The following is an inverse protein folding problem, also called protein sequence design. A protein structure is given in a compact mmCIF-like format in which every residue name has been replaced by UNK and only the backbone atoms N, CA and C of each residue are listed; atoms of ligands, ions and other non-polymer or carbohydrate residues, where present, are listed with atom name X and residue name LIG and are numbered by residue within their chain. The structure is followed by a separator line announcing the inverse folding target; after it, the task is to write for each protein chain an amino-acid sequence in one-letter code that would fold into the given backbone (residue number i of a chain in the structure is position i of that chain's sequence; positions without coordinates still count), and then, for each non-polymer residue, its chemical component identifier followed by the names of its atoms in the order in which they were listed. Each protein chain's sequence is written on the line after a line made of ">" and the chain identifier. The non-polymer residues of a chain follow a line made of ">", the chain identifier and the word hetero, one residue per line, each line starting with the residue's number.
data_IF_853482926347
#
_entry.id   IF_853482926347
#
_cell.length_a   1.000
_cell.length_b   1.000
_cell.length_c   1.000
_cell.angle_alpha   90.00
_cell.angle_beta   90.00
_cell.angle_gamma   90.00
#
_symmetry.space_group_name_H-M   'P 1'
#
loop_
_entity.id
_entity.type
_entity.pdbx_description
1 polymer ?
#
# COMPACT_ATOMS: atom_id res chain seq x y z
N UNK A 1 12.96 -15.25 -41.29
CA UNK A 1 12.07 -15.12 -42.00
C UNK A 1 12.85 -14.44 -43.08
N UNK A 2 13.04 -14.33 -44.42
CA UNK A 2 13.99 -14.46 -45.44
C UNK A 2 13.64 -12.43 -45.32
N UNK A 3 15.04 -11.98 -45.18
CA UNK A 3 15.17 -10.84 -45.57
C UNK A 3 14.06 -9.79 -46.88
N UNK A 4 13.95 -10.99 -48.08
CA UNK A 4 12.74 -10.76 -48.72
C UNK A 4 11.33 -10.62 -48.29
N UNK A 5 10.71 -11.01 -47.24
CA UNK A 5 9.50 -11.18 -46.52
C UNK A 5 9.15 -9.73 -45.86
N UNK A 6 10.46 -9.59 -45.08
CA UNK A 6 10.34 -8.55 -44.06
C UNK A 6 10.14 -6.62 -45.19
N UNK A 7 11.02 -6.79 -46.24
CA UNK A 7 11.55 -5.58 -46.87
C UNK A 7 9.44 -5.78 -47.49
N UNK A 8 8.86 -7.36 -47.99
CA UNK A 8 7.72 -7.24 -48.59
C UNK A 8 6.68 -6.22 -48.07
N UNK A 9 6.83 -6.86 -46.76
CA UNK A 9 5.68 -6.40 -45.77
C UNK A 9 6.02 -4.76 -45.63
N UNK A 10 6.88 -4.39 -45.23
CA UNK A 10 7.71 -2.85 -45.23
C UNK A 10 6.85 -1.67 -46.84
N UNK A 11 7.19 -2.50 -47.55
CA UNK A 11 6.48 -1.79 -49.07
C UNK A 11 4.98 -2.02 -49.23
N UNK A 12 4.32 -3.39 -48.81
CA UNK A 12 3.07 -3.11 -48.73
C UNK A 12 2.22 -2.47 -47.41
N UNK A 13 3.31 -1.93 -46.31
CA UNK A 13 2.31 -1.22 -45.16
C UNK A 13 2.90 0.24 -45.84
N UNK A 14 3.86 0.70 -46.81
CA UNK A 14 3.80 1.69 -47.08
C UNK A 14 2.75 2.69 -48.44
N UNK A 15 2.25 1.10 -49.30
CA UNK A 15 1.24 1.28 -50.22
C UNK A 15 -0.15 1.80 -49.80
N UNK A 16 -0.40 1.47 -48.11
CA UNK A 16 -1.73 1.50 -47.63
C UNK A 16 -1.66 2.87 -47.14
N UNK A 17 -0.55 4.13 -47.43
CA UNK A 17 -0.35 5.51 -47.22
C UNK A 17 -0.90 6.34 -48.09
N UNK A 18 -2.01 6.63 -48.49
CA UNK A 18 -2.00 6.86 -49.89
C UNK A 18 -1.96 9.08 -49.19
N UNK A 19 -0.55 9.41 -49.20
CA UNK A 19 0.36 10.40 -49.31
C UNK A 19 0.47 10.28 -50.89
N UNK A 20 0.11 11.53 -51.61
CA UNK A 20 0.98 11.67 -53.06
C UNK A 20 2.44 11.90 -52.50
N UNK A 21 3.69 11.78 -53.79
CA UNK A 21 4.55 11.81 -53.64
C UNK A 21 5.15 11.91 -54.37
N UNK A 22 6.56 13.40 -54.25
CA UNK A 22 7.42 14.31 -54.56
C UNK A 22 7.37 15.46 -55.58
N UNK A 23 7.04 14.37 -56.74
CA UNK A 23 7.11 14.95 -58.37
C UNK A 23 6.19 15.37 -59.10
N UNK A 24 4.87 15.99 -58.46
CA UNK A 24 4.39 16.87 -59.12
C UNK A 24 4.60 18.59 -58.36
N UNK A 25 4.65 19.33 -59.37
CA UNK A 25 5.02 20.83 -58.78
C UNK A 25 3.63 21.36 -58.20
N UNK A 26 3.38 20.86 -56.78
CA UNK A 26 2.08 21.60 -55.86
C UNK A 26 3.07 22.93 -55.94
N UNK A 27 3.79 23.58 -56.05
CA UNK A 27 3.96 25.02 -55.76
C UNK A 27 3.30 26.05 -54.61
N UNK A 28 1.80 25.19 -55.18
CA UNK A 28 0.19 26.02 -54.49
C UNK A 28 -0.24 24.93 -52.94
N UNK A 29 0.84 23.83 -52.42
CA UNK A 29 0.50 23.85 -51.51
C UNK A 29 0.69 24.01 -49.88
N UNK A 30 0.91 25.34 -50.07
CA UNK A 30 1.66 25.60 -48.87
C UNK A 30 0.53 25.86 -47.52
N UNK A 31 -0.45 25.10 -47.98
CA UNK A 31 -1.74 25.21 -46.88
C UNK A 31 -2.17 23.99 -46.41
N UNK A 32 -1.67 23.02 -46.09
CA UNK A 32 -2.40 21.94 -45.63
C UNK A 32 -1.28 21.09 -44.32
N UNK A 33 -0.09 22.10 -44.31
CA UNK A 33 0.02 21.69 -42.56
C UNK A 33 -0.72 21.86 -41.82
N UNK A 34 -0.97 21.16 -40.87
CA UNK A 34 -2.90 21.57 -39.69
C UNK A 34 -1.67 22.90 -39.20
N UNK A 35 -2.50 24.21 -39.34
CA UNK A 35 -1.86 25.37 -39.15
C UNK A 35 -1.23 25.45 -37.48
N UNK A 36 -2.10 24.48 -36.34
CA UNK A 36 -1.53 24.26 -35.30
C UNK A 36 -0.27 22.75 -35.71
N UNK A 37 0.79 23.55 -35.34
CA UNK A 37 1.44 22.16 -35.00
C UNK A 37 0.83 21.37 -33.88
N UNK A 38 1.17 19.96 -33.49
CA UNK A 38 0.86 19.07 -32.35
C UNK A 38 1.58 19.89 -31.39
N UNK A 39 1.14 19.94 -30.10
CA UNK A 39 1.71 20.78 -29.53
C UNK A 39 3.28 19.84 -29.10
N UNK A 40 3.87 20.78 -29.59
CA UNK A 40 5.12 20.16 -28.84
C UNK A 40 5.76 19.94 -27.65
N UNK A 41 5.63 19.02 -27.15
CA UNK A 41 6.01 18.68 -25.55
C UNK A 41 7.33 18.93 -25.51
N UNK A 42 7.72 19.82 -24.86
CA UNK A 42 9.28 20.13 -24.48
C UNK A 42 9.43 18.71 -23.79
N UNK A 43 10.82 18.56 -24.82
CA UNK A 43 11.91 17.40 -24.79
C UNK A 43 12.16 18.07 -23.03
N UNK A 44 11.99 17.20 -21.40
CA UNK A 44 12.11 17.64 -20.71
C UNK A 44 11.55 18.26 -19.28
N UNK A 45 10.29 18.15 -19.99
CA UNK A 45 9.33 18.54 -18.32
C UNK A 45 9.82 17.92 -17.24
N UNK A 46 9.68 18.63 -16.28
CA UNK A 46 9.66 18.19 -14.96
C UNK A 46 8.61 17.29 -14.55
N UNK A 47 9.20 16.43 -13.35
CA UNK A 47 8.25 15.27 -13.24
C UNK A 47 6.82 16.20 -11.50
N UNK A 48 6.16 15.83 -11.86
CA UNK A 48 5.24 16.45 -10.78
C UNK A 48 5.29 15.83 -9.97
N UNK A 49 5.19 17.13 -8.66
CA UNK A 49 5.85 17.12 -7.36
C UNK A 49 4.48 16.37 -6.67
N UNK A 50 4.55 15.70 -5.71
CA UNK A 50 3.51 15.21 -4.69
C UNK A 50 3.33 16.72 -3.40
N UNK A 51 3.13 17.87 -3.55
CA UNK A 51 3.05 18.97 -2.47
C UNK A 51 2.77 18.50 -1.44
N UNK A 52 1.53 17.24 -1.25
CA UNK A 52 1.41 16.88 0.08
C UNK A 52 2.41 16.51 1.15
N UNK A 53 3.58 15.29 0.37
CA UNK A 53 4.64 15.03 1.24
C UNK A 53 5.74 15.86 1.72
N UNK A 54 5.85 16.64 0.68
CA UNK A 54 6.98 17.78 1.30
C UNK A 54 6.47 19.02 2.31
N UNK A 55 4.90 19.26 2.31
CA UNK A 55 4.08 20.03 3.63
C UNK A 55 3.76 19.24 4.23
N UNK A 56 4.01 17.76 4.69
CA UNK A 56 3.86 16.95 5.53
C UNK A 56 2.15 17.23 5.69
N UNK A 57 1.18 17.23 4.79
CA UNK A 57 -0.02 16.70 5.29
C UNK A 57 -0.48 15.99 4.90
N UNK A 58 -1.47 15.16 5.90
CA UNK A 58 -2.22 14.07 5.67
C UNK A 58 -3.73 13.64 6.00
N UNK A 59 -4.18 12.93 5.28
CA UNK A 59 -5.70 12.94 5.67
C UNK A 59 -6.63 12.08 7.07
N UNK A 60 -7.36 13.52 7.33
CA UNK A 60 -7.35 13.36 8.56
C UNK A 60 -7.10 14.38 9.50
N UNK A 61 -6.37 15.16 9.01
CA UNK A 61 -5.75 16.80 9.55
C UNK A 61 -6.44 17.90 9.93
N UNK A 62 -6.37 18.54 11.00
CA UNK A 62 -7.09 19.51 10.98
C UNK A 62 -6.14 20.95 10.13
N UNK A 63 -6.90 21.47 9.96
CA UNK A 63 -6.06 22.80 8.40
C UNK A 63 -6.54 24.21 8.86
N UNK A 64 -5.91 24.97 8.32
CA UNK A 64 -6.46 26.40 8.17
C UNK A 64 -6.33 26.90 6.72
N UNK A 65 -7.44 27.64 6.29
CA UNK A 65 -7.38 28.21 4.53
C UNK A 65 -6.69 29.31 4.88
N UNK A 66 -5.84 29.70 4.23
CA UNK A 66 -5.02 30.54 4.04
C UNK A 66 -5.28 31.67 2.86
N UNK A 67 -5.63 30.90 1.68
CA UNK A 67 -6.05 32.12 0.60
C UNK A 67 -7.21 31.89 -0.17
N UNK A 68 -8.37 32.47 -0.35
CA UNK A 68 -9.08 31.99 -1.29
C UNK A 68 -10.58 32.85 -0.41
N UNK A 69 -11.71 32.42 -0.74
CA UNK A 69 -12.84 32.54 -0.38
C UNK A 69 -13.05 32.38 0.45
N UNK A 70 -12.78 31.54 0.96
CA UNK A 70 -12.61 31.00 3.04
C UNK A 70 -11.84 31.10 3.51
N UNK A 71 -11.05 32.04 3.44
CA UNK A 71 -9.82 32.32 4.12
C UNK A 71 -9.98 32.80 5.88
N UNK A 72 -9.67 31.85 6.58
CA UNK A 72 -9.20 31.86 8.06
C UNK A 72 -10.56 30.92 8.63
N UNK A 73 -10.94 30.03 8.22
CA UNK A 73 -11.99 28.78 7.76
C UNK A 73 -11.05 27.34 8.18
N UNK A 74 -11.43 27.07 9.45
CA UNK A 74 -10.79 26.00 9.45
C UNK A 74 -11.52 24.40 9.47
N UNK A 75 -10.83 23.31 9.13
CA UNK A 75 -11.60 21.85 8.65
C UNK A 75 -10.80 21.28 8.93
N UNK A 76 -11.35 19.56 8.89
CA UNK A 76 -10.80 18.56 8.69
C UNK A 76 -10.36 18.18 7.16
N UNK A 77 -9.49 17.57 6.62
CA UNK A 77 -8.95 16.80 5.03
C UNK A 77 -9.73 16.12 5.37
N UNK A 78 -10.60 15.73 4.19
CA UNK A 78 -11.52 14.52 3.99
C UNK A 78 -10.80 13.57 2.98
N UNK A 79 -9.74 14.49 2.04
CA UNK A 79 -9.18 13.38 0.89
C UNK A 79 -7.73 14.45 0.30
N UNK A 80 -6.97 13.90 -0.18
CA UNK A 80 -6.18 14.68 -1.28
C UNK A 80 -5.93 13.65 -2.35
N UNK A 81 -5.23 14.70 -3.37
CA UNK A 81 -5.24 14.42 -4.63
C UNK A 81 -4.02 14.79 -5.31
N UNK A 82 -2.71 13.67 -5.11
CA UNK A 82 -1.89 13.78 -4.93
C UNK A 82 -1.53 14.41 -6.59
N UNK A 83 -2.09 14.03 -8.07
CA UNK A 83 -1.68 14.58 -9.04
C UNK A 83 -1.94 15.63 -9.49
N UNK A 84 -2.83 16.58 -8.64
CA UNK A 84 -3.36 17.61 -9.09
C UNK A 84 -2.90 19.13 -7.86
N UNK A 85 -2.18 18.15 -6.52
CA UNK A 85 -1.92 18.67 -5.33
C UNK A 85 -3.27 19.48 -5.03
N UNK A 86 -4.37 19.20 -4.72
CA UNK A 86 -5.42 19.80 -4.34
C UNK A 86 -6.18 19.00 -2.96
N UNK A 87 -6.94 19.50 -2.37
CA UNK A 87 -7.28 18.64 -1.09
C UNK A 87 -8.68 19.25 -0.69
N UNK A 88 -9.50 17.99 -0.47
CA UNK A 88 -10.90 18.57 -0.24
C UNK A 88 -11.01 18.73 1.75
N UNK A 89 -11.86 20.40 1.80
CA UNK A 89 -11.36 20.23 3.01
C UNK A 89 -13.19 20.43 3.31
N UNK A 90 -13.38 19.58 5.02
CA UNK A 90 -14.71 19.84 5.80
C UNK A 90 -15.30 21.43 5.38
N UNK A 91 -16.48 21.60 5.18
CA UNK A 91 -16.94 23.01 5.03
C UNK A 91 -16.22 23.86 4.47
N UNK A 92 -15.74 23.75 3.17
CA UNK A 92 -15.18 24.95 2.48
C UNK A 92 -14.90 24.71 1.67
N UNK A 93 -14.91 26.02 0.15
CA UNK A 93 -15.08 25.68 -0.24
C UNK A 93 -15.77 24.95 -1.37
N UNK A 94 -17.22 25.14 -0.90
CA UNK A 94 -18.43 24.87 -0.82
C UNK A 94 -19.00 25.54 -2.18
N UNK A 95 -19.84 24.52 -2.89
CA UNK A 95 -20.10 24.74 -4.34
C UNK A 95 -21.77 24.13 -4.37
N UNK A 96 -22.67 24.72 -4.74
CA UNK A 96 -24.18 24.66 -5.00
C UNK A 96 -24.66 23.59 -6.48
N UNK A 97 -24.38 22.86 -6.54
CA UNK A 97 -24.72 21.89 -7.61
C UNK A 97 -26.15 21.45 -8.00
N UNK A 98 -27.01 21.39 -8.93
CA UNK A 98 -28.06 20.81 -9.65
C UNK A 98 -27.75 19.50 -9.84
N UNK A 99 -28.31 18.15 -9.00
CA UNK A 99 -27.91 17.26 -9.15
C UNK A 99 -29.70 16.73 -9.72
N UNK A 100 -29.84 15.94 -10.61
CA UNK A 100 -30.90 15.73 -11.21
C UNK A 100 -31.26 14.15 -11.55
N UNK A 101 -31.50 13.13 -10.54
CA UNK A 101 -31.58 11.91 -10.20
C UNK A 101 -33.18 11.36 -10.65
N UNK A 102 -33.74 11.63 -11.78
CA UNK A 102 -35.32 11.55 -12.48
C UNK A 102 -36.45 11.88 -11.02
N UNK A 103 -36.55 12.24 -9.92
CA UNK A 103 -37.17 12.28 -8.99
C UNK A 103 -36.86 14.22 -8.42
N UNK A 104 -37.59 14.79 -8.44
CA UNK A 104 -37.17 16.13 -7.68
C UNK A 104 -36.10 17.18 -7.68
N UNK A 105 -36.17 18.31 -7.92
CA UNK A 105 -35.21 19.36 -8.47
C UNK A 105 -34.36 19.26 -6.91
N UNK A 106 -33.41 18.43 -7.07
CA UNK A 106 -32.21 18.44 -5.83
C UNK A 106 -31.61 19.83 -5.82
N UNK A 107 -31.10 20.36 -5.17
CA UNK A 107 -29.86 21.26 -4.80
C UNK A 107 -28.60 20.85 -3.87
N UNK A 108 -27.66 20.44 -4.22
CA UNK A 108 -26.97 19.70 -3.54
C UNK A 108 -25.53 20.78 -3.33
N UNK A 109 -24.95 20.91 -2.17
CA UNK A 109 -24.13 21.72 -1.55
C UNK A 109 -22.94 20.21 -1.78
N UNK A 110 -21.32 20.77 -1.90
CA UNK A 110 -20.92 19.70 -2.65
C UNK A 110 -19.22 20.95 -2.24
N UNK A 111 -18.72 20.01 -1.36
CA UNK A 111 -17.20 20.75 -0.66
C UNK A 111 -16.33 20.59 -2.84
N UNK A 112 -15.57 21.63 -2.94
CA UNK A 112 -14.49 21.83 -4.24
C UNK A 112 -13.18 21.77 -3.14
N UNK A 113 -12.71 21.43 -4.31
CA UNK A 113 -10.80 21.04 -4.32
C UNK A 113 -10.28 22.72 -3.77
N UNK A 114 -9.29 22.42 -3.10
CA UNK A 114 -8.61 23.65 -2.79
C UNK A 114 -6.91 23.37 -3.04
N UNK A 115 -6.15 24.19 -3.38
CA UNK A 115 -4.91 23.83 -3.94
C UNK A 115 -4.32 23.39 -2.38
N UNK A 116 -2.89 22.91 -2.62
CA UNK A 116 -2.08 22.36 -1.28
C UNK A 116 -1.56 23.87 -0.57
N UNK A 117 -0.82 24.57 -1.55
CA UNK A 117 -0.29 25.72 -0.68
C UNK A 117 -1.07 26.89 -0.20
N UNK A 118 -2.73 26.83 -0.34
CA UNK A 118 -3.46 27.92 0.12
C UNK A 118 -4.39 27.04 1.62
N UNK A 119 -3.43 26.67 1.94
CA UNK A 119 -3.58 25.83 3.22
C UNK A 119 -2.72 24.88 4.23
N UNK A 120 -3.03 25.46 4.92
CA UNK A 120 -1.97 25.07 6.35
C UNK A 120 -2.41 24.50 7.40
N UNK A 121 -1.49 23.34 8.46
CA UNK A 121 -1.83 22.81 9.37
C UNK A 121 -2.00 23.67 10.20
N UNK A 122 -3.01 23.33 11.31
CA UNK A 122 -3.28 24.42 12.69
C UNK A 122 -2.43 23.29 14.21
N UNK A 123 -1.37 24.17 14.46
CA UNK A 123 -1.52 23.63 16.00
C UNK A 123 -2.27 24.11 16.61
N UNK A 124 -2.23 22.31 17.69
CA UNK A 124 -3.17 22.37 18.41
C UNK A 124 -3.32 23.17 19.61
N UNK A 125 -2.09 23.90 20.31
CA UNK A 125 -1.73 24.37 21.12
C UNK A 125 -2.43 26.38 21.06
N UNK A 126 -1.53 26.59 20.05
CA UNK A 126 -1.95 28.09 19.49
C UNK A 126 -2.72 28.55 18.92
N UNK A 127 -3.36 27.16 18.03
CA UNK A 127 -4.68 27.67 17.11
C UNK A 127 -4.57 28.63 16.22
N UNK A 128 -3.08 28.02 15.64
CA UNK A 128 -2.32 29.33 14.31
C UNK A 128 -2.33 28.64 13.17
N UNK A 129 -2.39 28.70 12.41
CA UNK A 129 -1.40 27.96 11.04
C UNK A 129 -0.29 28.05 11.21
N UNK A 130 0.45 26.77 10.29
CA UNK A 130 2.02 27.00 11.14
C UNK A 130 2.36 25.90 9.86
N UNK A 131 3.83 26.34 9.72
CA UNK A 131 4.67 25.48 9.06
C UNK A 131 5.16 24.07 10.02
N UNK A 132 5.01 23.15 9.39
CA UNK A 132 5.77 21.57 10.12
C UNK A 132 7.12 21.17 9.89
N UNK A 133 7.90 20.53 10.64
CA UNK A 133 9.07 19.95 10.60
C UNK A 133 8.75 18.46 11.23
N UNK A 134 9.61 17.61 10.12
CA UNK A 134 9.54 16.21 10.39
C UNK A 134 10.88 15.23 11.67
N UNK A 135 10.93 15.17 12.68
CA UNK A 135 11.73 14.38 13.67
C UNK A 135 11.49 13.24 14.02
N UNK A 136 12.84 12.90 14.62
CA UNK A 136 12.46 11.19 14.81
C UNK A 136 13.00 11.71 16.25
N UNK A 137 11.97 10.70 17.11
CA UNK A 137 12.20 10.79 18.63
C UNK A 137 13.08 9.57 19.13
N UNK A 138 13.81 9.52 20.67
CA UNK A 138 14.64 8.55 20.44
C UNK A 138 14.02 6.94 20.24
N UNK A 139 12.57 6.80 20.66
CA UNK A 139 12.28 5.95 20.23
C UNK A 139 12.19 4.81 18.36
N UNK A 140 13.05 6.08 17.97
CA UNK A 140 12.86 6.07 16.44
C UNK A 140 11.75 6.40 15.55
N UNK A 141 10.40 6.99 16.26
CA UNK A 141 9.48 7.30 15.25
C UNK A 141 9.32 8.59 15.25
N UNK A 142 9.03 8.64 14.06
CA UNK A 142 8.93 9.88 12.88
C UNK A 142 7.39 10.76 13.32
N UNK A 143 8.19 11.74 13.84
CA UNK A 143 7.01 13.14 14.19
C UNK A 143 6.90 14.13 13.54
N UNK A 144 5.25 14.49 13.63
CA UNK A 144 5.46 16.08 12.89
C UNK A 144 5.34 17.07 14.20
N UNK A 145 6.31 17.97 13.63
CA UNK A 145 6.20 19.43 15.17
C UNK A 145 6.44 20.40 14.45
N UNK A 146 5.30 21.13 15.18
CA UNK A 146 4.95 22.58 14.55
C UNK A 146 6.65 23.52 15.26
N UNK A 147 6.22 24.80 14.17
CA UNK A 147 7.63 25.33 14.33
C UNK A 147 7.34 26.70 15.08
N UNK A 148 5.78 26.89 15.75
CA UNK A 148 5.49 28.07 16.63
C UNK A 148 5.67 27.33 18.00
N UNK A 149 5.31 26.30 18.30
CA UNK A 149 5.13 25.46 19.73
C UNK A 149 6.03 24.42 19.61
N UNK A 150 6.57 23.97 19.51
CA UNK A 150 7.67 23.04 18.91
C UNK A 150 6.78 21.84 19.48
N UNK A 151 5.77 21.47 19.22
CA UNK A 151 4.83 20.46 19.98
C UNK A 151 4.51 20.03 18.99
N UNK A 152 4.30 18.64 18.81
CA UNK A 152 3.63 17.69 17.95
C UNK A 152 2.66 17.55 17.68
N UNK A 153 2.09 17.91 16.38
CA UNK A 153 0.78 18.25 15.67
C UNK A 153 -0.19 16.59 15.46
N UNK A 154 0.80 15.81 15.60
CA UNK A 154 0.30 13.93 15.57
C UNK A 154 1.43 13.33 15.34
N UNK A 155 1.37 12.05 15.84
CA UNK A 155 2.05 11.22 15.44
C UNK A 155 2.20 10.61 14.10
N UNK A 156 2.88 10.50 13.20
CA UNK A 156 2.97 9.80 12.17
C UNK A 156 1.63 8.53 12.56
N UNK A 157 0.69 8.09 11.51
CA UNK A 157 0.24 7.20 11.74
C UNK A 157 1.44 5.84 11.54
N UNK A 158 0.90 5.04 12.60
CA UNK A 158 1.63 3.47 12.39
C UNK A 158 1.70 3.09 11.32
N UNK A 159 2.53 2.85 10.20
CA UNK A 159 2.61 2.09 9.14
C UNK A 159 2.39 0.70 9.15
N UNK A 160 0.81 0.53 9.16
CA UNK A 160 0.19 -1.44 9.39
C UNK A 160 0.36 -1.72 10.31
N UNK A 161 -0.31 -0.78 11.82
CA UNK A 161 -0.42 -1.94 12.74
C UNK A 161 -1.57 -1.42 13.47
N UNK A 162 -2.67 -2.26 13.14
CA UNK A 162 -3.77 -2.10 12.84
C UNK A 162 -4.01 -2.92 14.66
N UNK A 163 -4.49 -1.15 15.31
CA UNK A 163 -4.89 -1.72 16.83
C UNK A 163 -6.01 -2.14 17.05
N UNK A 164 -6.25 -3.45 17.26
CA UNK A 164 -7.10 -4.09 17.09
C UNK A 164 -8.13 -3.97 18.08
N UNK A 165 -8.34 -2.92 19.01
CA UNK A 165 -9.50 -2.68 19.44
C UNK A 165 -10.85 -2.14 19.71
N UNK A 166 -10.61 -0.35 18.76
CA UNK A 166 -11.41 0.30 18.67
C UNK A 166 -12.35 0.45 17.31
N UNK A 167 -13.37 -0.44 16.82
CA UNK A 167 -14.40 1.05 16.76
C UNK A 167 -14.43 0.97 14.87
N UNK A 168 -14.53 0.31 13.94
CA UNK A 168 -15.49 -0.16 12.72
C UNK A 168 -16.36 -1.01 12.90
N UNK A 169 -18.05 -0.70 12.70
CA UNK A 169 -19.07 -1.46 12.47
C UNK A 169 -18.40 -3.05 11.67
N UNK A 170 -18.36 -3.72 11.82
CA UNK A 170 -17.59 -4.74 11.06
C UNK A 170 -18.84 -5.05 9.85
N UNK A 171 -18.27 -4.66 8.50
CA UNK A 171 -19.23 -5.52 7.50
C UNK A 171 -19.06 -6.72 7.84
N UNK A 172 -20.09 -7.68 7.93
CA UNK A 172 -19.92 -9.21 7.81
C UNK A 172 -19.24 -9.91 7.19
N UNK A 173 -18.04 -10.60 7.85
CA UNK A 173 -17.21 -10.53 7.13
C UNK A 173 -17.47 -11.36 5.98
N UNK A 174 -17.46 -11.66 4.62
CA UNK A 174 -17.65 -12.66 3.48
C UNK A 174 -17.57 -13.72 3.48
N UNK A 175 -18.14 -14.81 4.24
CA UNK A 175 -18.04 -16.40 4.80
C UNK A 175 -16.65 -16.33 3.92
N UNK A 176 -16.99 -16.37 2.47
CA UNK A 176 -16.56 -17.29 1.50
C UNK A 176 -15.29 -16.89 1.60
N UNK A 177 -14.65 -15.53 1.65
CA UNK A 177 -13.47 -14.70 1.53
C UNK A 177 -12.31 -15.82 2.83
N UNK A 178 -13.23 -15.55 4.13
CA UNK A 178 -12.83 -16.07 4.87
C UNK A 178 -12.75 -17.46 4.76
N UNK A 179 -12.94 -18.45 4.52
CA UNK A 179 -13.04 -20.25 4.25
C UNK A 179 -11.66 -20.20 3.29
N UNK A 180 -11.35 -18.89 2.47
CA UNK A 180 -10.39 -19.47 1.61
C UNK A 180 -9.34 -18.81 1.83
N UNK A 181 -9.00 -17.72 3.02
CA UNK A 181 -7.99 -17.59 4.11
C UNK A 181 -7.86 -18.76 4.90
N UNK A 182 -8.78 -19.38 5.34
CA UNK A 182 -8.76 -20.57 6.36
C UNK A 182 -8.04 -21.97 5.45
N UNK A 183 -8.72 -22.06 4.36
CA UNK A 183 -7.41 -23.03 3.88
C UNK A 183 -6.34 -22.63 2.85
N UNK A 184 -6.30 -21.84 2.68
CA UNK A 184 -4.79 -20.98 2.60
C UNK A 184 -4.07 -21.41 3.67
N UNK A 185 -4.35 -20.86 4.57
CA UNK A 185 -3.48 -21.13 6.13
C UNK A 185 -3.36 -22.43 6.73
N UNK A 186 -4.30 -23.52 5.66
CA UNK A 186 -3.98 -24.76 6.15
C UNK A 186 -4.44 -25.13 7.32
N UNK A 187 -5.05 -26.65 8.13
CA UNK A 187 -4.75 -26.80 9.44
C UNK A 187 -3.97 -26.24 10.41
N UNK A 188 -4.47 -25.61 11.51
CA UNK A 188 -3.65 -25.01 12.33
C UNK A 188 -2.80 -25.87 12.80
N UNK A 189 -1.60 -25.86 12.50
CA UNK A 189 0.06 -26.59 12.66
C UNK A 189 -0.25 -26.78 14.48
N UNK A 190 -0.67 -28.10 14.62
CA UNK A 190 -0.95 -28.09 16.01
C UNK A 190 0.37 -28.64 16.44
N UNK A 191 1.18 -27.43 16.93
CA UNK A 191 2.12 -27.35 18.28
C UNK A 191 2.41 -28.19 18.65
N UNK A 192 0.91 -29.13 19.56
CA UNK A 192 0.89 -30.37 20.17
C UNK A 192 1.20 -31.29 19.39
N UNK A 193 1.40 -31.88 18.14
CA UNK A 193 2.13 -32.85 17.92
C UNK A 193 3.76 -32.51 17.27
N UNK A 194 4.20 -31.83 17.52
CA UNK A 194 5.78 -31.51 17.56
C UNK A 194 6.04 -31.21 18.62
N UNK A 195 5.74 -31.61 19.72
CA UNK A 195 6.60 -32.25 20.97
C UNK A 195 7.03 -33.75 20.65
N UNK A 196 8.26 -33.98 21.18
CA UNK A 196 8.44 -35.39 20.86
C UNK A 196 8.32 -35.89 22.19
N UNK A 197 7.14 -36.74 22.38
CA UNK A 197 6.64 -37.70 23.69
C UNK A 197 7.51 -38.79 23.30
N UNK A 198 8.52 -38.74 24.67
CA UNK A 198 9.48 -39.82 24.83
C UNK A 198 9.02 -40.80 24.72
N UNK A 199 7.97 -41.40 25.33
CA UNK A 199 7.55 -42.49 24.83
C UNK A 199 7.19 -43.39 24.29
N UNK A 200 5.77 -42.15 23.47
CA UNK A 200 5.10 -42.99 22.13
C UNK A 200 6.29 -43.13 20.76
N UNK A 201 7.64 -42.22 20.54
CA UNK A 201 8.60 -42.73 20.41
C UNK A 201 9.50 -43.56 20.51
N UNK A 202 9.24 -44.09 21.61
CA UNK A 202 9.80 -45.38 22.34
C UNK A 202 9.10 -46.54 21.90
N UNK A 203 7.55 -46.08 21.87
CA UNK A 203 6.63 -47.92 21.82
C UNK A 203 6.55 -47.46 20.36
N UNK A 204 6.59 -46.30 19.24
CA UNK A 204 7.28 -46.49 17.73
C UNK A 204 8.53 -47.03 17.11
N UNK A 205 9.62 -46.88 18.10
CA UNK A 205 11.16 -47.80 17.83
C UNK A 205 11.17 -49.10 18.20
N UNK A 206 9.86 -49.49 19.26
CA UNK A 206 9.92 -50.55 19.78
C UNK A 206 9.16 -51.62 18.73
N UNK A 207 8.17 -50.96 18.54
CA UNK A 207 6.83 -51.46 17.60
C UNK A 207 8.24 -51.89 16.25
N UNK A 208 8.67 -50.32 15.32
CA UNK A 208 9.38 -50.54 14.33
C UNK A 208 10.60 -51.60 14.75
N UNK A 209 11.49 -52.03 16.08
CA UNK A 209 12.07 -52.91 15.55
C UNK A 209 11.45 -54.20 15.44
N UNK A 210 10.16 -54.46 15.60
CA UNK A 210 9.16 -55.48 16.03
C UNK A 210 8.88 -56.19 15.00
N UNK A 211 8.38 -55.53 14.11
CA UNK A 211 8.15 -55.12 12.61
C UNK A 211 9.35 -55.53 12.06
N UNK A 212 10.13 -54.96 12.25
CA UNK A 212 11.56 -55.42 11.39
C UNK A 212 12.11 -56.40 11.68
N UNK A 213 11.66 -57.27 13.41
CA UNK A 213 11.64 -59.22 13.73
C UNK A 213 10.74 -59.87 13.51
N UNK A 214 10.28 -59.27 12.45
CA UNK A 214 9.09 -60.95 12.34
C UNK A 214 9.60 -62.06 12.90
N UNK A 215 8.76 -62.64 13.73
CA UNK A 215 8.73 -64.02 14.42
C UNK A 215 9.30 -64.30 15.48
N UNK A 216 9.00 -64.80 16.39
CA UNK A 216 8.86 -65.78 17.45
C UNK A 216 10.23 -65.49 18.65
N UNK A 217 10.34 -64.96 19.66
CA UNK A 217 10.62 -65.45 20.79
C UNK A 217 10.11 -64.56 22.03
N UNK A 218 9.50 -64.75 23.07
CA UNK A 218 9.26 -64.17 24.51
C UNK A 218 10.28 -63.60 24.82
N UNK A 219 9.77 -62.12 25.74
CA UNK A 219 9.85 -60.67 26.27
C UNK A 219 10.78 -61.80 27.34
N UNK A 220 12.43 -60.60 27.60
CA UNK A 220 12.86 -61.01 29.11
C UNK A 220 11.94 -60.34 29.75
N UNK A 221 11.94 -61.02 31.05
CA UNK A 221 11.72 -60.57 32.35
C UNK A 221 12.41 -59.58 32.90
N UNK A 222 12.22 -59.04 34.27
CA UNK A 222 12.86 -57.96 35.19
C UNK A 222 14.24 -58.42 35.47
N UNK A 223 14.40 -59.82 35.35
CA UNK A 223 15.59 -60.54 36.11
C UNK A 223 16.29 -61.17 34.72
N UNK A 224 17.60 -60.27 34.32
CA UNK A 224 18.50 -60.68 33.40
C UNK A 224 19.53 -59.75 33.29
N UNK A 225 20.82 -60.02 34.05
CA UNK A 225 21.73 -59.04 34.82
C UNK A 225 23.06 -59.17 33.97
N UNK A 226 22.92 -58.20 32.42
CA UNK A 226 24.16 -58.23 31.68
C UNK A 226 24.50 -56.67 30.80
N UNK A 227 24.21 -55.68 31.64
CA UNK A 227 24.93 -54.32 31.08
C UNK A 227 25.33 -53.61 32.30
N UNK A 228 26.75 -53.55 32.56
CA UNK A 228 27.03 -52.85 33.19
C UNK A 228 27.10 -51.67 33.18
N UNK A 229 26.77 -50.74 34.08
CA UNK A 229 27.07 -49.30 33.54
C UNK A 229 28.44 -48.43 34.09
N UNK A 230 28.83 -47.89 33.25
CA UNK A 230 30.37 -47.06 33.33
C UNK A 230 30.36 -46.55 34.45
N UNK A 231 30.94 -46.43 35.40
CA UNK A 231 31.37 -45.89 36.43
C UNK A 231 32.33 -44.40 36.29
N UNK A 232 32.07 -43.04 36.81
CA UNK A 232 32.70 -41.59 36.14
C UNK A 232 33.91 -41.83 37.21
N UNK A 233 34.69 -41.40 35.76
CA UNK A 233 36.21 -41.18 35.81
C UNK A 233 36.46 -40.15 37.11
N UNK A 234 37.52 -40.66 37.65
CA UNK A 234 37.79 -39.61 38.93
C UNK A 234 39.48 -39.63 38.77
N UNK A 235 39.79 -38.39 38.92
CA UNK A 235 41.28 -37.83 38.14
C UNK A 235 42.43 -38.14 39.28
N UNK A 236 43.40 -38.52 38.29
CA UNK A 236 44.51 -38.61 39.15
C UNK A 236 45.42 -38.67 40.41
N UNK A 237 46.74 -39.21 40.21
CA UNK A 237 48.24 -38.53 40.75
C UNK A 237 49.24 -39.48 40.14
#
# INVERSE_FOLDING_TARGET
>A
MSRYVKVYRKVMNLQRRKTPMPWTPTFLEFSREPSVPFPLREKLQPAPIDLSYYLNMEVGDLVEVLHGPDCGRQGVVLSINKKRNTVIVDGCNMKKSFWNPRVGSSLVTQEMPIHITNVALLDPVVKRPTRVKRRFMMNGECVRISKLSEMCLMPAKRSGVWSLSEGRQAQTPNLYQEYLRQKALGPPIKASYARPDPLNLKILQRLARHIAWGQGSPLPTTDNPRVRSPEPMALRR
#
